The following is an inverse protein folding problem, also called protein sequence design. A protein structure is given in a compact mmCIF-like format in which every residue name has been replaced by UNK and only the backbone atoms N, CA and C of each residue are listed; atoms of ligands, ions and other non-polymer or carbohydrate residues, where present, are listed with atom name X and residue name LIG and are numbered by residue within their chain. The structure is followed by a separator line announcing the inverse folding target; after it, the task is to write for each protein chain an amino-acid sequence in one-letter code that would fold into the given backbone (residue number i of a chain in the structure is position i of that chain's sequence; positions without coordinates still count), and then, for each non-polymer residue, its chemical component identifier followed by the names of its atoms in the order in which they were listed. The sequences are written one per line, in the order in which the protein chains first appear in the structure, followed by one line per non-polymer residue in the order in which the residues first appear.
data_IF_613312233502
#
_entry.id   IF_613312233502
#
_cell.length_a   1.000
_cell.length_b   1.000
_cell.length_c   1.000
_cell.angle_alpha   90.00
_cell.angle_beta   90.00
_cell.angle_gamma   90.00
#
_symmetry.space_group_name_H-M   'P 1'
#
loop_
_entity.id
_entity.type
_entity.pdbx_description
1 polymer ?
#
# COMPACT_ATOMS: atom_id res chain seq x y z
N UNK A 1 -8.95 10.82 20.38
CA UNK A 1 -8.77 11.54 18.48
C UNK A 1 -9.63 11.08 17.70
N UNK A 2 -9.86 12.81 17.44
CA UNK A 2 -10.89 12.27 16.55
C UNK A 2 -10.56 12.37 15.02
N UNK A 3 -11.39 11.85 14.17
CA UNK A 3 -11.07 11.57 12.84
C UNK A 3 -12.41 12.07 11.84
N UNK A 4 -11.65 13.00 10.84
CA UNK A 4 -12.61 13.99 9.93
C UNK A 4 -12.11 13.19 8.50
N UNK A 5 -13.11 12.90 7.98
CA UNK A 5 -13.32 12.54 6.61
C UNK A 5 -13.68 13.69 5.74
N UNK A 6 -12.88 14.16 5.23
CA UNK A 6 -13.40 15.15 3.38
C UNK A 6 -13.50 14.74 2.40
N UNK A 7 -14.21 15.67 1.66
CA UNK A 7 -14.07 15.43 0.33
C UNK A 7 -13.07 15.31 -0.94
N UNK A 8 -12.00 15.57 -0.56
CA UNK A 8 -10.70 15.93 -1.47
C UNK A 8 -9.58 15.23 -1.16
N UNK A 9 -9.94 13.78 -0.49
CA UNK A 9 -9.37 13.09 -0.15
C UNK A 9 -9.33 12.46 1.43
N UNK A 10 -8.77 11.62 2.32
CA UNK A 10 -8.62 11.00 3.00
C UNK A 10 -7.67 11.68 4.30
N UNK A 11 -8.02 13.27 4.83
CA UNK A 11 -7.06 13.50 5.44
C UNK A 11 -7.14 13.17 7.14
N UNK A 12 -6.35 11.86 7.80
CA UNK A 12 -6.01 11.76 9.27
C UNK A 12 -5.82 13.19 9.73
N UNK A 13 -6.17 14.09 10.91
CA UNK A 13 -5.50 14.78 11.44
C UNK A 13 -5.26 13.72 12.92
N UNK A 14 -4.16 14.28 13.63
CA UNK A 14 -3.37 13.85 15.14
C UNK A 14 -2.62 14.55 15.59
N UNK A 15 -3.22 15.20 16.71
CA UNK A 15 -2.49 16.59 17.59
C UNK A 15 -2.88 18.08 16.93
N UNK A 16 -3.99 17.86 15.64
CA UNK A 16 -3.47 19.05 15.01
C UNK A 16 -2.81 18.86 13.75
N UNK A 17 -1.74 18.03 13.41
CA UNK A 17 -1.28 17.84 12.57
C UNK A 17 -1.92 16.86 11.54
N UNK A 18 -1.70 17.24 9.70
CA UNK A 18 -2.03 16.22 8.91
C UNK A 18 -1.12 15.13 8.69
N UNK A 19 -1.82 14.10 8.73
CA UNK A 19 -1.84 12.55 8.05
C UNK A 19 -1.67 12.94 6.57
N UNK A 20 -1.51 12.81 5.68
CA UNK A 20 -1.83 13.26 4.25
C UNK A 20 -2.19 11.37 3.97
N UNK A 21 -3.37 10.89 3.34
CA UNK A 21 -3.41 9.49 3.31
C UNK A 21 -4.03 9.70 1.64
N UNK A 22 -3.44 9.20 0.70
CA UNK A 22 -3.68 8.87 -0.54
C UNK A 22 -4.58 7.50 -0.35
N UNK A 23 -5.84 8.30 -1.21
CA UNK A 23 -7.22 7.22 -1.22
C UNK A 23 -6.80 5.95 -2.06
N UNK A 24 -5.52 5.45 -1.55
CA UNK A 24 -5.84 3.69 -2.36
C UNK A 24 -6.72 2.86 -1.34
N UNK A 25 -6.82 3.27 -0.59
CA UNK A 25 -7.75 2.29 0.70
C UNK A 25 -8.84 2.07 0.13
N UNK A 26 -10.00 3.11 -0.17
CA UNK A 26 -11.67 2.81 -0.77
C UNK A 26 -11.51 1.62 -1.64
N UNK A 27 -9.96 0.95 -2.14
CA UNK A 27 -10.47 0.34 -3.58
C UNK A 27 -8.76 -0.09 -3.68
N UNK A 28 -7.88 -0.56 -2.75
CA UNK A 28 -6.58 -1.27 -3.08
C UNK A 28 -6.48 -2.41 -4.05
N UNK A 29 -7.08 -3.30 -4.05
CA UNK A 29 -7.58 -4.49 -4.49
C UNK A 29 -8.14 -3.97 -6.02
N UNK A 30 -8.73 -3.26 -6.04
CA UNK A 30 -8.68 -2.93 -7.37
C UNK A 30 -8.08 -1.97 -8.21
N UNK A 31 -7.08 -1.19 -7.39
CA UNK A 31 -6.10 -0.02 -7.84
C UNK A 31 -4.41 -1.50 -8.13
N UNK A 32 -4.40 -2.39 -7.84
CA UNK A 32 -4.15 -3.53 -8.01
C UNK A 32 -4.31 -4.02 -9.12
N UNK A 33 -5.32 -4.43 -9.04
CA UNK A 33 -5.92 -5.21 -10.25
C UNK A 33 -5.80 -4.57 -11.64
N UNK A 34 -6.10 -2.59 -11.19
CA UNK A 34 -6.62 -2.27 -12.85
C UNK A 34 -4.74 -1.61 -13.30
N UNK A 35 -3.98 -1.82 -12.08
CA UNK A 35 -2.35 -0.96 -12.57
C UNK A 35 -1.36 -1.81 -12.29
N UNK A 36 -1.36 -3.07 -11.62
CA UNK A 36 -0.13 -4.03 -11.15
C UNK A 36 -0.40 -5.44 -11.93
N UNK A 37 -1.35 -5.76 -11.67
CA UNK A 37 -1.78 -7.32 -11.96
C UNK A 37 -1.39 -7.36 -13.80
N UNK A 38 -2.24 -6.47 -14.60
CA UNK A 38 -2.06 -6.51 -16.03
C UNK A 38 -0.92 -6.58 -16.53
N UNK A 39 -0.07 -5.35 -15.81
CA UNK A 39 1.59 -5.11 -16.70
C UNK A 39 2.15 -6.38 -16.25
N UNK A 40 2.33 -6.98 -14.59
CA UNK A 40 3.08 -7.77 -14.24
C UNK A 40 2.33 -8.99 -15.48
N UNK A 41 1.25 -9.50 -15.49
CA UNK A 41 0.87 -10.65 -16.63
C UNK A 41 1.75 -10.30 -17.74
N UNK A 42 1.17 -9.44 -18.32
CA UNK A 42 1.54 -9.12 -19.58
C UNK A 42 3.56 -9.37 -20.03
N UNK A 43 3.92 -8.52 -18.60
CA UNK A 43 5.40 -8.85 -18.87
C UNK A 43 5.99 -10.17 -18.54
N UNK A 44 5.26 -10.98 -17.52
CA UNK A 44 5.51 -12.55 -17.70
C UNK A 44 5.12 -13.36 -19.15
N UNK A 45 4.26 -13.11 -20.01
CA UNK A 45 3.95 -12.91 -21.18
C UNK A 45 5.15 -13.24 -22.24
N UNK A 46 5.62 -12.07 -21.91
CA UNK A 46 6.57 -11.27 -22.72
C UNK A 46 8.04 -11.84 -22.52
N UNK A 47 8.06 -12.13 -21.42
CA UNK A 47 9.17 -12.96 -20.57
C UNK A 47 9.32 -14.53 -20.79
N UNK A 48 7.75 -15.22 -21.20
CA UNK A 48 7.82 -16.69 -21.57
C UNK A 48 7.90 -17.06 -20.09
N UNK A 49 7.93 -16.44 -19.07
CA UNK A 49 7.29 -17.21 -18.13
C UNK A 49 5.66 -17.49 -17.64
N UNK A 50 6.11 -19.37 -17.61
CA UNK A 50 4.83 -19.70 -17.38
C UNK A 50 4.10 -20.40 -15.95
N UNK A 51 5.53 -20.04 -15.05
CA UNK A 51 5.21 -20.37 -13.88
C UNK A 51 5.63 -19.06 -12.99
N UNK A 52 5.13 -18.33 -11.97
CA UNK A 52 5.71 -18.05 -10.85
C UNK A 52 5.56 -17.63 -9.54
N UNK A 53 6.16 -16.91 -8.73
CA UNK A 53 5.92 -17.06 -7.53
C UNK A 53 5.86 -15.47 -6.56
N UNK A 54 5.43 -15.72 -5.87
CA UNK A 54 5.17 -14.01 -4.66
C UNK A 54 4.98 -14.68 -3.45
N UNK A 55 5.45 -13.87 -2.31
CA UNK A 55 5.26 -14.26 -0.93
C UNK A 55 3.85 -13.97 -0.77
N UNK A 56 2.99 -13.10 -1.62
CA UNK A 56 1.80 -12.87 -1.18
C UNK A 56 0.51 -13.44 -2.20
N UNK A 57 0.11 -14.56 -1.50
CA UNK A 57 -0.93 -15.25 -2.31
C UNK A 57 -1.91 -14.93 -2.75
N UNK A 58 -2.54 -14.00 -2.04
CA UNK A 58 -3.80 -13.02 -3.00
C UNK A 58 -3.00 -12.51 -4.35
N UNK A 59 -2.07 -11.80 -3.96
CA UNK A 59 -1.54 -10.60 -4.98
C UNK A 59 -0.93 -11.18 -6.16
N UNK A 60 -0.99 -13.22 -6.13
CA UNK A 60 -0.62 -14.38 -7.18
C UNK A 60 -1.78 -14.45 -7.59
N UNK A 61 -2.91 -14.93 -6.66
CA UNK A 61 -4.09 -15.08 -7.72
C UNK A 61 -4.31 -14.00 -8.89
N UNK A 62 -4.34 -13.16 -8.21
CA UNK A 62 -4.93 -11.94 -8.72
C UNK A 62 -3.95 -11.71 -10.27
N UNK A 63 -2.67 -12.17 -10.37
CA UNK A 63 -1.79 -11.98 -11.35
C UNK A 63 -2.38 -13.52 -12.29
N UNK A 64 -2.20 -14.82 -11.83
CA UNK A 64 -2.86 -15.42 -12.38
C UNK A 64 -3.94 -15.52 -13.23
N UNK A 65 -4.75 -14.90 -12.45
CA UNK A 65 -6.36 -14.76 -13.52
C UNK A 65 -6.40 -13.62 -14.36
N UNK A 66 -5.33 -12.39 -14.18
CA UNK A 66 -4.80 -11.42 -14.88
C UNK A 66 -3.91 -12.05 -16.66
N UNK A 67 -3.13 -12.55 -16.17
CA UNK A 67 -2.57 -13.84 -17.56
C UNK A 67 -3.48 -14.91 -18.33
N UNK A 68 -4.45 -15.13 -18.08
CA UNK A 68 -5.49 -15.33 -18.84
C UNK A 68 -5.16 -17.14 -19.32
N UNK A 69 -4.53 -17.43 -18.49
CA UNK A 69 -4.29 -18.94 -18.72
C UNK A 69 -2.77 -18.74 -19.06
N UNK A 70 -2.01 -17.81 -19.49
CA UNK A 70 -0.50 -17.79 -20.00
C UNK A 70 0.51 -18.06 -18.79
N UNK A 71 0.25 -17.57 -17.52
CA UNK A 71 0.87 -17.57 -16.45
C UNK A 71 0.31 -18.74 -15.49
N UNK A 72 0.83 -18.91 -14.50
CA UNK A 72 0.14 -19.82 -13.08
C UNK A 72 1.00 -19.65 -11.63
N UNK A 73 0.73 -19.23 -10.36
CA UNK A 73 1.10 -19.06 -9.31
C UNK A 73 1.50 -20.59 -9.13
N UNK A 74 2.99 -20.31 -8.69
CA UNK A 74 3.19 -21.62 -8.20
C UNK A 74 4.53 -21.18 -7.56
N UNK A 75 4.45 -21.97 -6.11
CA UNK A 75 5.60 -22.03 -5.27
C UNK A 75 7.15 -22.49 -5.56
N UNK A 76 7.00 -23.15 -6.65
CA UNK A 76 8.14 -23.76 -7.43
C UNK A 76 8.08 -22.43 -8.58
N UNK A 77 7.82 -21.66 -8.81
CA UNK A 77 7.81 -20.43 -10.30
C UNK A 77 8.85 -19.59 -10.06
N UNK A 78 9.28 -18.65 -10.67
CA UNK A 78 10.04 -17.78 -11.23
C UNK A 78 9.81 -16.42 -9.66
N UNK A 79 10.90 -16.16 -8.86
CA UNK A 79 10.66 -14.98 -8.35
C UNK A 79 10.07 -13.69 -9.06
N UNK A 80 8.80 -12.96 -9.04
CA UNK A 80 8.33 -12.01 -9.51
C UNK A 80 8.62 -10.88 -9.10
N UNK A 81 9.07 -10.60 -7.96
CA UNK A 81 9.52 -9.27 -6.91
C UNK A 81 10.20 -7.94 -7.60
N UNK A 82 10.93 -8.60 -8.89
CA UNK A 82 11.47 -7.31 -9.39
C UNK A 82 10.53 -6.67 -10.25
N UNK A 83 9.64 -7.69 -10.76
CA UNK A 83 8.73 -7.13 -11.73
C UNK A 83 7.46 -6.36 -11.18
N UNK A 84 7.04 -6.92 -10.07
CA UNK A 84 6.06 -6.57 -9.16
C UNK A 84 6.67 -4.80 -9.13
N UNK A 85 8.14 -4.29 -8.04
CA UNK A 85 8.39 -3.13 -8.09
C UNK A 85 8.58 -2.43 -9.24
N UNK A 86 8.63 -2.96 -10.38
CA UNK A 86 8.40 -2.16 -11.42
C UNK A 86 7.34 -1.72 -12.06
N UNK A 87 6.40 -2.80 -11.81
CA UNK A 87 4.76 -2.11 -11.94
C UNK A 87 4.23 -1.25 -11.19
N UNK A 88 4.79 -1.69 -10.02
CA UNK A 88 4.55 -0.47 -8.57
C UNK A 88 4.93 1.08 -9.14
N UNK A 89 6.50 0.99 -9.25
CA UNK A 89 6.97 2.17 -9.93
C UNK A 89 6.60 2.64 -10.64
N UNK A 90 6.12 2.38 -11.71
CA UNK A 90 5.63 3.05 -12.35
C UNK A 90 4.29 3.58 -13.04
N UNK A 91 3.35 2.23 -12.29
CA UNK A 91 1.71 2.92 -12.41
C UNK A 91 0.97 3.59 -11.23
N UNK A 92 1.66 3.16 -9.73
CA UNK A 92 1.50 3.77 -8.40
C UNK A 92 2.29 4.33 -7.44
N UNK A 93 3.16 4.48 -7.23
CA UNK A 93 4.37 5.04 -6.63
C UNK A 93 4.12 6.29 -7.10
N UNK A 94 4.18 6.74 -8.20
CA UNK A 94 3.55 8.15 -8.62
C UNK A 94 3.29 8.87 -8.16
N UNK A 95 1.39 7.97 -8.17
CA UNK A 95 0.01 8.77 -7.47
C UNK A 95 0.45 8.90 -5.98
N UNK A 96 1.00 7.99 -5.55
CA UNK A 96 1.34 8.46 -3.66
C UNK A 96 2.43 9.29 -3.67
N UNK A 97 3.61 9.59 -4.75
CA UNK A 97 4.52 10.40 -4.52
C UNK A 97 4.32 12.15 -4.67
N UNK A 98 2.79 11.69 -5.72
CA UNK A 98 2.46 13.41 -5.95
C UNK A 98 1.66 13.39 -4.53
N UNK A 99 0.79 12.90 -4.06
CA UNK A 99 0.26 13.36 -2.75
C UNK A 99 1.21 13.72 -1.53
N UNK A 100 2.40 13.66 -1.67
CA UNK A 100 3.83 13.98 -0.46
C UNK A 100 4.53 15.01 -1.00
N UNK A 101 3.86 15.85 -2.21
CA UNK A 101 4.44 17.07 -2.30
C UNK A 101 4.65 18.08 -1.22
N UNK A 102 3.52 18.30 -0.37
CA UNK A 102 3.63 18.83 1.18
C UNK A 102 4.17 18.53 2.21
N UNK A 103 4.77 17.24 2.45
CA UNK A 103 4.92 15.87 3.50
C UNK A 103 6.68 16.39 3.76
N UNK A 104 6.76 15.82 4.73
CA UNK A 104 8.23 15.94 5.04
C UNK A 104 8.70 14.59 5.15
N UNK A 105 8.01 13.47 5.03
CA UNK A 105 7.99 12.14 5.50
C UNK A 105 7.19 11.40 4.70
N UNK A 106 7.35 10.10 4.51
CA UNK A 106 6.39 8.78 3.41
C UNK A 106 6.87 7.33 4.51
N UNK A 107 5.58 7.16 4.98
CA UNK A 107 5.88 6.07 5.73
C UNK A 107 5.57 4.90 4.56
N UNK A 108 6.78 3.88 4.66
CA UNK A 108 6.89 2.46 3.70
C UNK A 108 5.93 1.43 4.14
N UNK A 109 5.54 0.72 3.52
CA UNK A 109 4.20 -0.16 4.03
C UNK A 109 4.99 -1.60 4.01
N UNK A 110 5.76 -1.95 4.85
CA UNK A 110 6.95 -2.91 4.35
C UNK A 110 6.47 -4.36 4.27
N UNK A 111 5.01 -4.76 4.66
CA UNK A 111 4.22 -5.76 4.62
C UNK A 111 4.23 -6.25 2.65
N UNK A 112 4.49 -4.78 2.12
CA UNK A 112 4.60 -4.69 0.51
C UNK A 112 5.87 -4.89 -0.06
N UNK A 113 6.78 -5.65 0.42
CA UNK A 113 8.11 -5.32 0.29
C UNK A 113 8.16 -4.55 -1.25
N UNK A 114 7.79 -5.21 -2.53
CA UNK A 114 7.61 -4.42 -3.81
C UNK A 114 7.08 -3.38 -3.81
N UNK A 115 6.11 -2.98 -3.49
CA UNK A 115 5.62 -1.96 -3.33
C UNK A 115 6.33 -0.30 -2.24
N UNK A 116 6.92 -0.95 -1.54
CA UNK A 116 7.55 -0.26 -0.43
C UNK A 116 9.13 0.35 -1.06
N UNK A 117 9.58 -0.78 -1.84
CA UNK A 117 10.63 -0.76 -2.66
C UNK A 117 10.61 0.24 -4.08
N UNK A 118 9.49 0.16 -4.50
CA UNK A 118 9.01 1.08 -5.50
C UNK A 118 8.82 2.50 -4.88
N UNK A 119 8.13 3.08 -4.00
CA UNK A 119 8.19 4.13 -3.28
C UNK A 119 8.79 4.98 -2.46
N UNK A 120 9.71 3.99 -2.13
CA UNK A 120 10.99 4.29 -1.82
C UNK A 120 12.04 5.31 -2.19
N UNK A 121 12.33 4.36 -3.76
CA UNK A 121 13.01 4.74 -4.95
C UNK A 121 12.71 5.89 -5.51
N UNK A 122 10.55 5.82 -5.86
CA UNK A 122 10.31 7.08 -6.78
C UNK A 122 10.47 8.14 -5.64
N UNK A 123 10.09 8.38 -4.47
CA UNK A 123 10.01 9.72 -3.31
C UNK A 123 11.53 9.66 -3.26
N UNK A 124 12.28 9.41 -3.20
CA UNK A 124 13.90 10.25 -3.34
C UNK A 124 14.28 10.38 -4.52
N UNK A 125 13.58 10.20 -5.80
CA UNK A 125 13.84 10.93 -6.97
C UNK A 125 13.21 12.11 -7.12
N UNK A 126 11.88 12.07 -6.58
CA UNK A 126 10.62 13.16 -7.04
C UNK A 126 11.06 14.16 -5.91
N UNK A 127 11.48 14.24 -4.64
CA UNK A 127 11.56 15.17 -3.04
C UNK A 127 12.73 14.61 -2.72
N UNK A 128 13.61 14.91 -2.90
CA UNK A 128 15.15 15.47 -2.38
C UNK A 128 15.04 15.63 -1.17
N UNK A 129 15.06 14.99 0.18
CA UNK A 129 15.37 15.17 1.46
C UNK A 129 13.76 14.46 2.42
N UNK A 130 13.03 14.02 1.55
CA UNK A 130 12.63 13.34 2.45
C UNK A 130 12.67 12.23 2.99
N UNK A 131 12.24 11.92 4.41
CA UNK A 131 12.56 11.46 5.34
C UNK A 131 11.81 10.05 5.22
N UNK A 132 12.15 8.67 5.05
CA UNK A 132 11.48 7.58 4.74
C UNK A 132 11.40 6.53 6.32
N UNK A 133 9.94 6.32 6.76
CA UNK A 133 9.81 5.48 7.71
C UNK A 133 9.31 4.08 7.42
N UNK A 134 9.52 3.27 8.05
CA UNK A 134 9.18 1.42 7.34
C UNK A 134 8.78 1.45 8.80
N UNK A 135 7.25 0.72 8.15
CA UNK A 135 6.07 0.56 9.33
C UNK A 135 6.40 -1.27 9.30
N UNK A 136 7.14 -1.51 10.06
CA UNK A 136 7.73 -2.94 10.22
C UNK A 136 8.93 -3.09 9.43
N UNK A 137 9.39 -5.00 9.49
CA UNK A 137 10.23 -4.92 9.04
C UNK A 137 10.27 -5.11 7.58
N UNK A 138 11.25 -5.14 6.52
CA UNK A 138 11.34 -5.80 5.32
C UNK A 138 11.84 -4.03 4.45
N UNK A 139 11.69 -2.93 4.88
CA UNK A 139 12.32 -1.79 3.84
C UNK A 139 13.40 -1.58 4.39
N UNK A 140 15.10 -2.11 3.88
CA UNK A 140 15.91 -1.39 3.77
C UNK A 140 16.69 -0.11 3.18
N UNK A 141 15.16 0.64 2.56
CA UNK A 141 15.44 1.61 2.62
C UNK A 141 15.19 3.11 3.56
N UNK A 142 14.90 2.31 4.51
CA UNK A 142 14.50 3.44 5.51
C UNK A 142 15.05 4.18 5.92
N UNK A 143 14.76 5.57 6.77
CA UNK A 143 15.91 6.30 7.64
C UNK A 143 15.45 5.94 8.78
N UNK A 144 14.09 5.77 9.13
CA UNK A 144 14.00 5.17 10.43
C UNK A 144 12.77 4.22 10.23
N UNK A 145 12.85 3.01 11.65
CA UNK A 145 11.92 1.72 11.53
C UNK A 145 11.45 2.01 13.00
N UNK A 146 9.77 1.70 12.73
CA UNK A 146 8.97 1.05 14.07
C UNK A 146 8.04 0.20 13.50
N UNK A 147 8.01 -0.72 14.60
CA UNK A 147 7.31 -2.30 14.66
C UNK A 147 5.75 -1.33 15.57
N UNK A 148 4.98 -1.39 14.31
CA UNK A 148 3.83 -0.82 15.35
C UNK A 148 2.95 -1.69 16.07
N UNK A 149 2.06 -1.08 17.03
CA UNK A 149 0.90 -1.86 17.94
C UNK A 149 -0.25 -2.04 17.07
N UNK A 150 -1.38 -2.77 17.20
CA UNK A 150 -2.19 -2.97 16.38
C UNK A 150 -2.97 -1.86 16.86
N UNK A 151 -3.67 -0.58 15.62
CA UNK A 151 -3.97 0.67 16.05
C UNK A 151 -5.60 0.13 15.95
N UNK A 152 -6.12 0.77 16.74
CA UNK A 152 -7.69 0.72 17.59
C UNK A 152 -8.10 1.78 16.91
N UNK A 153 -9.26 1.60 15.60
CA UNK A 153 -9.44 3.32 14.93
C UNK A 153 -10.72 2.93 14.07
N UNK A 154 -11.96 3.59 14.61
CA UNK A 154 -12.76 3.28 13.63
C UNK A 154 -12.96 3.40 12.26
N UNK A 155 -12.08 3.45 11.65
CA UNK A 155 -12.06 3.26 9.95
C UNK A 155 -11.22 1.70 9.70
N UNK A 156 -12.21 1.30 8.94
CA UNK A 156 -12.39 -0.09 8.76
C UNK A 156 -10.92 -0.47 8.03
N UNK A 157 -9.72 -0.18 8.55
CA UNK A 157 -8.25 -0.17 7.68
C UNK A 157 -8.02 -2.44 8.01
N UNK A 158 -7.82 -2.44 6.73
CA UNK A 158 -6.47 -3.62 7.06
C UNK A 158 -5.58 -3.89 7.89
N UNK A 159 -4.67 -4.97 7.91
CA UNK A 159 -3.81 -4.88 8.67
C UNK A 159 -2.47 -4.02 8.29
N UNK A 160 -2.24 -3.86 7.15
CA UNK A 160 -1.20 -3.39 6.44
C UNK A 160 -1.09 -1.78 6.38
N UNK A 161 -2.71 -1.06 6.77
CA UNK A 161 -2.93 0.38 6.60
C UNK A 161 -3.01 1.08 8.16
N UNK A 162 -3.44 -0.45 8.69
CA UNK A 162 -3.40 0.12 10.47
C UNK A 162 -1.79 0.04 11.11
N UNK A 163 -1.04 -0.20 10.39
CA UNK A 163 0.72 -0.55 10.08
C UNK A 163 0.97 0.84 10.11
N UNK A 164 0.62 1.24 8.91
CA UNK A 164 1.32 2.43 8.23
C UNK A 164 1.11 3.72 8.96
N UNK A 165 -0.53 3.81 9.21
CA UNK A 165 -1.44 4.70 10.19
C UNK A 165 -1.06 4.87 11.51
N UNK A 166 -0.61 3.35 12.41
CA UNK A 166 0.46 3.30 13.47
C UNK A 166 1.70 4.39 13.43
N UNK A 167 2.51 4.23 12.58
CA UNK A 167 4.09 4.63 12.44
C UNK A 167 3.73 5.80 11.73
N UNK A 168 2.78 6.65 11.06
CA UNK A 168 2.35 8.02 11.01
C UNK A 168 2.07 8.87 12.36
N UNK A 169 1.46 7.84 13.06
CA UNK A 169 1.27 8.57 14.10
C UNK A 169 2.52 8.64 15.17
N UNK A 170 3.37 7.58 15.29
CA UNK A 170 4.31 7.51 16.35
C UNK A 170 5.25 8.51 15.88
N UNK A 171 5.42 8.49 13.71
CA UNK A 171 6.40 9.91 13.89
C UNK A 171 5.82 11.05 14.36
N UNK A 172 4.79 11.68 14.35
CA UNK A 172 4.51 12.53 14.92
C UNK A 172 4.51 12.84 16.23
N UNK A 173 4.55 11.78 16.62
CA UNK A 173 4.86 12.29 18.22
C UNK A 173 6.24 11.96 18.93
N UNK A 174 6.82 11.28 18.39
CA UNK A 174 8.15 11.38 18.24
C UNK A 174 8.97 12.74 18.01
N UNK A 175 8.33 13.66 17.01
CA UNK A 175 8.72 14.71 16.21
C UNK A 175 9.63 14.41 15.07
N UNK A 176 9.29 13.50 14.66
CA UNK A 176 10.50 12.70 13.05
C UNK A 176 9.52 12.89 12.20
N UNK A 177 8.00 13.77 11.93
CA UNK A 177 7.07 14.24 11.31
C UNK A 177 6.05 15.39 11.88
N UNK A 178 5.85 16.42 10.60
CA UNK A 178 4.86 17.18 10.81
C UNK A 178 3.88 17.17 10.30
N UNK A 179 3.94 16.64 8.85
CA UNK A 179 2.91 16.20 8.09
C UNK A 179 3.13 14.60 7.29
N UNK A 180 3.23 13.88 7.87
CA UNK A 180 3.85 12.44 6.88
C UNK A 180 2.40 11.75 5.98
N UNK A 181 2.77 11.25 4.66
CA UNK A 181 2.41 10.47 3.97
C UNK A 181 2.23 8.98 4.57
N UNK A 182 1.10 8.67 4.71
CA UNK A 182 0.82 7.20 5.08
C UNK A 182 -0.11 6.41 4.08
N UNK A 183 0.62 6.15 3.56
CA UNK A 183 -0.04 5.10 1.42
C UNK A 183 -1.37 4.07 2.40
N UNK A 184 -2.57 4.33 2.27
CA UNK A 184 -3.44 3.49 3.10
C UNK A 184 -3.50 2.03 1.84
N UNK A 185 -3.24 1.01 1.97
CA UNK A 185 -3.52 -0.57 0.93
C UNK A 185 -4.20 -1.04 1.13
N UNK A 186 -5.40 -1.29 2.12
CA UNK A 186 -6.40 -2.26 2.73
C UNK A 186 -7.55 -2.03 3.46
N UNK A 187 -8.58 -2.58 3.07
CA UNK A 187 -9.44 -2.68 4.17
C UNK A 187 -9.90 -3.78 4.18
N UNK A 188 -10.82 -3.58 5.72
CA UNK A 188 -11.16 -5.08 6.64
C UNK A 188 -12.59 -4.71 6.22
N UNK A 189 -13.10 -5.78 5.52
CA UNK A 189 -14.90 -5.65 5.54
C UNK A 189 -14.85 -5.98 7.14
N UNK A 190 -16.24 -5.44 7.45
CA UNK A 190 -16.88 -5.59 8.75
C UNK A 190 -18.06 -5.97 8.33
N UNK A 191 -18.12 -7.32 8.17
CA UNK A 191 -19.22 -8.54 7.75
C UNK A 191 -20.68 -7.90 8.38
N UNK A 192 -20.91 -7.03 9.42
CA UNK A 192 -21.86 -6.63 10.10
C UNK A 192 -23.00 -5.19 9.15
N UNK A 193 -22.44 -5.31 8.17
CA UNK A 193 -23.30 -4.28 7.24
C UNK A 193 -24.06 -4.82 5.94
N UNK A 194 -24.45 -5.94 5.67
CA UNK A 194 -24.78 -6.61 4.74
C UNK A 194 -25.59 -7.29 5.04
N UNK A 195 -26.39 -7.28 6.22
CA UNK A 195 -27.85 -8.15 6.76
C UNK A 195 -28.89 -7.26 6.47
N UNK A 196 -29.20 -7.21 5.53
CA UNK A 196 -30.81 -6.84 4.87
C UNK A 196 -31.13 -8.34 4.68
N UNK A 197 -32.30 -8.27 5.40
CA UNK A 197 -33.02 -9.76 5.45
C UNK A 197 -33.96 -9.42 4.35
N UNK A 198 -33.84 -10.64 3.60
CA UNK A 198 -34.41 -10.67 2.39
C UNK A 198 -35.59 -10.84 3.22
N UNK A 199 -36.79 -10.55 3.02
CA UNK A 199 -38.36 -10.46 2.95
C UNK A 199 -38.57 -10.93 1.76
N UNK A 200 -38.67 -11.86 1.52
CA UNK A 200 -40.05 -12.51 0.20
C UNK A 200 -41.01 -12.08 0.27
N UNK A 201 -42.19 -11.83 -0.59
CA UNK A 201 -43.53 -11.67 -0.07
C UNK A 201 -44.38 -12.42 -0.49
#
# INVERSE_FOLDING_TARGET
MEFYLTEDGVAIYHKGRRIVAPVLYLTPTLHYVQHVAPHVAKRLADMGIDKFYTDDEAAGRIIELACGGKCRYAKDGADIEQVMEYAYYNYLADKVVAAAIHADTLVLPCADKPLAKALARRAREAIPGITLIAAGRGCPDADHHHDPTPLQTPIPLGPTSRAVLATAIWAIDEGLAEAPVAPLLDAQCTQSALQVPITHP
#
